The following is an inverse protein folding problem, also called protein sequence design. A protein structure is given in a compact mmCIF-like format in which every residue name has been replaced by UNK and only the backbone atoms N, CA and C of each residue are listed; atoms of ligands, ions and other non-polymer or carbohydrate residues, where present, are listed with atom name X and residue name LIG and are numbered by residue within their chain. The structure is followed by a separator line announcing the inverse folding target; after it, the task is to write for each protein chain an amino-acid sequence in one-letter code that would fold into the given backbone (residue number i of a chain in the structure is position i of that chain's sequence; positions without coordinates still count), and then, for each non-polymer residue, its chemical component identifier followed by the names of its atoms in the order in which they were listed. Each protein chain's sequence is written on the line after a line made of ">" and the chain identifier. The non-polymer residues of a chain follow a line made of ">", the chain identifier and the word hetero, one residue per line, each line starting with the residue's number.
data_IF_504066302984
#
_entry.id   IF_504066302984
#
_cell.length_a   1.000
_cell.length_b   1.000
_cell.length_c   1.000
_cell.angle_alpha   90.00
_cell.angle_beta   90.00
_cell.angle_gamma   90.00
#
_symmetry.space_group_name_H-M   'P 1'
#
loop_
_entity.id
_entity.type
_entity.pdbx_description
1 polymer ?
#
# COMPACT_ATOMS: atom_id res chain seq x y z
N UNK A 1 6.00 -20.95 -47.88
CA UNK A 1 4.77 -20.23 -48.88
C UNK A 1 3.40 -20.24 -47.73
N UNK A 2 3.03 -21.99 -47.26
CA UNK A 2 1.82 -21.69 -46.73
C UNK A 2 1.81 -21.11 -44.84
N UNK A 3 2.51 -21.28 -44.14
CA UNK A 3 3.12 -20.30 -42.89
C UNK A 3 3.00 -18.82 -43.23
N UNK A 4 3.68 -18.46 -44.09
CA UNK A 4 3.38 -16.85 -44.21
C UNK A 4 2.22 -16.71 -44.63
N UNK A 5 1.37 -17.14 -44.98
CA UNK A 5 0.02 -17.31 -45.84
C UNK A 5 -1.04 -17.35 -44.45
N UNK A 6 -0.72 -18.10 -43.93
CA UNK A 6 -1.47 -18.40 -42.27
C UNK A 6 -0.98 -17.32 -41.28
N UNK A 7 -0.22 -16.73 -41.28
CA UNK A 7 0.28 -15.96 -40.19
C UNK A 7 -0.35 -13.92 -40.60
N UNK A 8 -0.08 -13.89 -42.00
CA UNK A 8 -1.09 -12.88 -42.29
C UNK A 8 -2.81 -13.10 -42.38
N UNK A 9 -3.07 -14.63 -42.17
CA UNK A 9 -4.67 -14.14 -42.05
C UNK A 9 -4.72 -14.12 -41.13
N UNK A 10 -3.87 -14.61 -39.63
CA UNK A 10 -4.25 -14.44 -38.48
C UNK A 10 -4.04 -12.60 -38.00
N UNK A 11 -3.10 -12.23 -38.56
CA UNK A 11 -2.87 -10.83 -38.76
C UNK A 11 -3.72 -9.94 -38.77
N UNK A 12 -4.73 -10.23 -39.86
CA UNK A 12 -6.01 -9.65 -40.28
C UNK A 12 -7.12 -9.84 -39.71
N UNK A 13 -7.10 -10.83 -38.56
CA UNK A 13 -8.41 -11.27 -38.22
C UNK A 13 -8.21 -10.62 -36.53
N UNK A 14 -6.96 -10.36 -36.23
CA UNK A 14 -7.16 -9.61 -34.97
C UNK A 14 -7.25 -7.65 -35.34
N UNK A 15 -6.87 -7.06 -36.43
CA UNK A 15 -7.52 -5.76 -37.29
C UNK A 15 -8.66 -5.52 -36.96
N UNK A 16 -9.70 -6.48 -37.56
CA UNK A 16 -10.84 -6.32 -37.48
C UNK A 16 -11.98 -6.37 -36.43
N UNK A 17 -11.56 -6.33 -35.01
CA UNK A 17 -12.08 -6.60 -34.04
C UNK A 17 -11.98 -5.06 -33.29
N UNK A 18 -11.31 -3.74 -33.83
CA UNK A 18 -11.18 -3.21 -32.79
C UNK A 18 -11.71 -1.70 -33.52
N UNK A 19 -12.28 -1.81 -34.35
CA UNK A 19 -12.93 -0.91 -35.28
C UNK A 19 -14.34 -0.58 -34.95
N UNK A 20 -15.10 -1.81 -34.20
CA UNK A 20 -16.57 -1.19 -33.73
C UNK A 20 -16.49 -0.94 -32.59
N UNK A 21 -15.56 -1.06 -31.83
CA UNK A 21 -15.47 -0.24 -30.55
C UNK A 21 -14.90 1.01 -30.90
N UNK A 22 -14.11 1.23 -31.74
CA UNK A 22 -13.44 2.44 -32.14
C UNK A 22 -14.37 3.51 -32.23
N UNK A 23 -15.34 2.86 -33.37
CA UNK A 23 -16.33 4.26 -33.99
C UNK A 23 -17.12 4.46 -32.97
N UNK A 24 -17.86 3.19 -31.74
CA UNK A 24 -18.50 3.89 -30.78
C UNK A 24 -17.78 4.35 -30.03
N UNK A 25 -16.92 5.04 -29.60
CA UNK A 25 -16.03 5.67 -29.09
C UNK A 25 -15.74 7.10 -29.38
N UNK A 26 -15.64 7.13 -30.59
CA UNK A 26 -15.81 8.48 -31.49
C UNK A 26 -17.14 9.09 -31.28
N UNK A 27 -18.48 8.12 -31.33
CA UNK A 27 -19.89 8.92 -31.56
C UNK A 27 -19.88 9.63 -30.30
N UNK A 28 -19.08 8.52 -29.07
CA UNK A 28 -19.72 8.72 -27.67
C UNK A 28 -19.08 9.65 -27.26
N UNK A 29 -17.72 9.95 -27.49
CA UNK A 29 -16.81 11.51 -26.79
C UNK A 29 -16.73 12.61 -26.79
N UNK A 30 -18.13 12.92 -27.05
CA UNK A 30 -18.54 14.39 -26.44
C UNK A 30 -19.26 14.18 -25.92
N UNK A 31 -20.00 13.00 -25.31
CA UNK A 31 -20.93 12.78 -24.56
C UNK A 31 -20.84 12.61 -23.30
N UNK A 32 -20.63 13.38 -21.94
CA UNK A 32 -20.21 12.67 -20.78
C UNK A 32 -20.91 11.28 -19.99
N UNK A 33 -22.43 11.54 -20.09
CA UNK A 33 -22.73 10.45 -19.55
C UNK A 33 -22.64 9.19 -20.37
N UNK A 34 -22.47 9.23 -21.88
CA UNK A 34 -21.93 7.79 -22.33
C UNK A 34 -20.49 7.49 -22.17
N UNK A 35 -19.96 8.45 -22.05
CA UNK A 35 -18.61 8.38 -21.67
C UNK A 35 -18.31 7.54 -20.37
N UNK A 36 -19.12 8.28 -19.33
CA UNK A 36 -18.68 7.68 -17.91
C UNK A 36 -19.55 6.32 -18.18
N UNK A 37 -20.35 6.07 -18.75
CA UNK A 37 -21.28 4.43 -19.01
C UNK A 37 -20.13 3.69 -19.82
N UNK A 38 -19.27 4.16 -20.99
CA UNK A 38 -18.41 3.05 -21.22
C UNK A 38 -16.96 2.54 -20.51
N UNK A 39 -16.82 3.83 -20.22
CA UNK A 39 -15.42 3.60 -19.09
C UNK A 39 -15.60 2.48 -17.75
N UNK A 40 -17.14 2.79 -17.19
CA UNK A 40 -17.33 2.00 -16.20
C UNK A 40 -17.47 0.47 -16.70
N UNK A 41 -17.26 0.24 -17.67
CA UNK A 41 -17.66 -1.44 -18.26
C UNK A 41 -16.46 -1.65 -19.19
N UNK A 42 -15.84 -0.89 -19.56
CA UNK A 42 -14.03 -1.03 -19.64
C UNK A 42 -13.33 -2.12 -18.82
N UNK A 43 -12.69 -3.02 -19.42
CA UNK A 43 -12.08 -3.93 -18.71
C UNK A 43 -10.70 -2.76 -18.28
N UNK A 44 -10.31 -3.04 -17.34
CA UNK A 44 -8.68 -1.90 -17.12
C UNK A 44 -7.55 -2.50 -17.02
N UNK A 45 -7.84 -3.99 -16.81
CA UNK A 45 -6.73 -4.84 -16.84
C UNK A 45 -5.71 -5.10 -15.85
N UNK A 46 -4.62 -4.86 -15.27
CA UNK A 46 -3.90 -4.81 -13.90
C UNK A 46 -3.18 -3.39 -13.50
N UNK A 47 -2.86 -3.35 -12.36
CA UNK A 47 -2.05 -2.23 -11.63
C UNK A 47 -0.94 -2.43 -11.65
N UNK A 48 0.12 -2.29 -12.12
CA UNK A 48 1.04 -3.19 -11.82
C UNK A 48 2.23 -2.06 -10.88
N UNK A 49 1.59 -1.04 -10.05
CA UNK A 49 2.11 -0.27 -9.03
C UNK A 49 1.59 0.42 -7.87
N UNK A 50 1.09 -0.60 -6.86
CA UNK A 50 -0.31 -0.42 -5.61
C UNK A 50 0.37 -0.07 -5.03
N UNK A 51 0.31 0.86 -3.48
CA UNK A 51 0.11 1.06 -2.06
C UNK A 51 -0.57 0.45 -1.58
N UNK A 52 -0.26 -0.34 -0.70
CA UNK A 52 -1.62 -1.42 0.33
C UNK A 52 -1.91 -0.28 1.37
N UNK A 53 -1.16 0.02 2.05
CA UNK A 53 -1.71 0.84 3.40
C UNK A 53 -2.40 2.40 3.08
N UNK A 54 -2.21 2.69 1.54
CA UNK A 54 -2.26 4.59 0.83
C UNK A 54 -3.81 3.85 0.01
N UNK A 55 -4.00 2.71 -0.10
CA UNK A 55 -5.08 2.32 -1.07
C UNK A 55 -6.21 2.06 -0.06
N UNK A 56 -6.39 2.02 1.04
CA UNK A 56 -7.77 1.41 1.93
C UNK A 56 -8.39 3.12 2.75
N UNK A 57 -9.55 2.96 2.33
CA UNK A 57 -9.97 4.22 2.63
C UNK A 57 -9.98 4.30 3.58
N UNK A 58 -10.25 5.72 4.22
CA UNK A 58 -10.52 5.91 6.00
C UNK A 58 -11.84 5.60 6.41
N UNK A 59 -12.73 5.37 5.60
CA UNK A 59 -13.97 4.70 6.51
C UNK A 59 -13.75 3.65 7.48
N UNK A 60 -13.32 2.29 6.34
CA UNK A 60 -13.08 0.99 6.68
C UNK A 60 -12.02 0.88 7.74
N UNK A 61 -10.72 1.69 8.01
CA UNK A 61 -10.23 2.12 8.77
C UNK A 61 -10.42 2.50 10.13
N UNK A 62 -11.43 3.64 9.92
CA UNK A 62 -11.80 3.51 10.93
C UNK A 62 -12.95 2.93 11.81
N UNK A 63 -13.35 1.69 10.68
CA UNK A 63 -14.54 0.81 11.53
C UNK A 63 -13.99 -0.02 12.08
N UNK A 64 -12.32 -0.53 11.65
CA UNK A 64 -11.48 -1.26 12.17
C UNK A 64 -11.46 -0.89 13.79
N UNK A 65 -10.69 0.56 13.85
CA UNK A 65 -10.11 1.32 15.07
C UNK A 65 -11.54 0.86 16.33
N UNK A 66 -12.87 1.04 15.86
CA UNK A 66 -13.37 1.30 16.46
C UNK A 66 -14.00 -0.40 16.56
N UNK A 67 -13.93 -1.26 15.84
CA UNK A 67 -14.60 -2.54 16.37
C UNK A 67 -13.37 -3.04 16.93
N UNK A 68 -11.87 -2.95 17.22
CA UNK A 68 -11.09 -3.27 18.09
C UNK A 68 -10.67 -2.04 19.46
N UNK A 69 -11.69 -1.34 19.98
CA UNK A 69 -11.76 -0.41 20.46
C UNK A 69 -10.46 0.38 21.10
N UNK A 70 -10.04 0.80 20.31
CA UNK A 70 -8.66 1.76 19.51
C UNK A 70 -8.41 2.77 20.55
N UNK A 71 -7.59 3.21 21.24
CA UNK A 71 -7.52 4.70 21.83
C UNK A 71 -7.40 5.50 20.68
N UNK A 72 -8.23 6.78 20.62
CA UNK A 72 -7.89 7.78 20.10
C UNK A 72 -7.42 9.47 20.86
N UNK A 73 -6.16 9.84 20.00
CA UNK A 73 -6.02 11.00 20.38
C UNK A 73 -7.37 12.39 20.14
N UNK A 74 -7.84 12.96 21.02
CA UNK A 74 -9.16 13.79 20.84
C UNK A 74 -8.35 14.84 20.05
N UNK A 75 -6.67 15.28 19.99
CA UNK A 75 -6.52 16.37 19.65
C UNK A 75 -5.95 16.34 18.27
N UNK A 76 -4.96 14.90 18.03
CA UNK A 76 -4.48 15.28 16.94
C UNK A 76 -4.86 13.64 15.74
N UNK A 77 -5.72 13.06 16.19
CA UNK A 77 -6.61 12.06 15.73
C UNK A 77 -5.85 11.05 14.98
N UNK A 78 -4.94 10.91 15.83
CA UNK A 78 -4.19 9.70 15.80
C UNK A 78 -4.89 8.33 16.69
N UNK A 79 -4.89 7.50 16.28
CA UNK A 79 -5.13 5.87 16.83
C UNK A 79 -4.14 5.22 17.46
N UNK A 80 -4.04 3.97 18.28
CA UNK A 80 -3.36 3.57 18.81
C UNK A 80 -3.77 2.27 19.88
N UNK A 81 -3.30 1.28 19.34
CA UNK A 81 -4.05 0.26 20.21
C UNK A 81 -3.56 0.24 21.86
N UNK A 82 -3.07 0.96 22.48
CA UNK A 82 -2.41 1.14 23.92
C UNK A 82 -2.33 2.27 24.43
N UNK A 83 -2.92 2.57 25.45
CA UNK A 83 -2.86 4.08 25.52
C UNK A 83 -1.64 4.70 26.06
N UNK A 84 -0.93 5.61 25.41
CA UNK A 84 0.29 5.87 25.86
C UNK A 84 -0.10 6.81 27.06
N UNK A 85 1.36 6.99 27.79
CA UNK A 85 1.23 7.85 29.02
C UNK A 85 1.24 9.43 28.80
N UNK A 86 0.94 9.80 27.83
CA UNK A 86 0.95 11.33 27.60
C UNK A 86 -0.12 11.71 26.38
N UNK A 87 -0.69 12.48 26.48
CA UNK A 87 -1.90 13.16 25.46
C UNK A 87 -2.83 13.16 26.22
N UNK A 88 -3.88 13.30 25.53
CA UNK A 88 -5.20 12.76 25.77
C UNK A 88 -6.07 12.24 25.14
N UNK A 89 -6.43 10.88 25.30
CA UNK A 89 -6.57 9.48 24.84
C UNK A 89 -8.07 8.92 25.08
N UNK A 90 -8.85 8.52 24.31
CA UNK A 90 -10.32 8.16 24.51
C UNK A 90 -10.84 6.76 24.04
N UNK A 91 -10.43 5.84 24.28
CA UNK A 91 -11.14 4.67 23.69
C UNK A 91 -12.67 4.87 22.93
N UNK A 92 -12.80 4.21 22.10
CA UNK A 92 -13.61 4.39 21.21
C UNK A 92 -14.97 4.13 21.69
N UNK A 93 -15.16 3.20 22.65
CA UNK A 93 -15.68 2.47 23.69
C UNK A 93 -16.78 3.61 24.25
N UNK A 94 -15.73 4.43 24.93
CA UNK A 94 -15.93 6.00 26.00
C UNK A 94 -16.58 6.85 24.82
N UNK A 95 -16.19 7.08 23.84
CA UNK A 95 -16.68 8.29 23.27
C UNK A 95 -18.28 7.91 22.57
N UNK A 96 -18.57 6.77 22.50
CA UNK A 96 -19.77 6.02 22.11
C UNK A 96 -20.47 5.77 23.42
N UNK A 97 -19.85 5.62 24.80
CA UNK A 97 -21.19 6.01 25.57
C UNK A 97 -21.31 6.84 25.81
N UNK A 98 -20.42 8.15 25.74
CA UNK A 98 -20.71 9.52 26.24
C UNK A 98 -21.80 10.06 24.51
N UNK A 99 -21.77 9.85 24.02
CA UNK A 99 -22.74 10.34 22.87
C UNK A 99 -21.55 11.09 21.67
N UNK A 100 -20.41 10.94 22.09
CA UNK A 100 -19.14 12.01 21.00
C UNK A 100 -18.99 11.18 19.84
N UNK A 101 -19.38 10.09 19.89
CA UNK A 101 -18.37 9.35 18.68
C UNK A 101 -18.53 9.54 17.37
N UNK A 102 -20.07 10.24 16.93
CA UNK A 102 -20.12 11.05 15.60
C UNK A 102 -19.14 12.03 15.61
N UNK A 103 -19.55 13.00 16.59
CA UNK A 103 -18.76 14.13 16.27
C UNK A 103 -16.87 14.06 16.11
N UNK A 104 -16.28 12.92 16.81
CA UNK A 104 -15.20 12.68 16.20
C UNK A 104 -15.13 11.91 15.29
N UNK A 105 -15.62 11.05 14.48
CA UNK A 105 -16.10 9.99 12.90
C UNK A 105 -15.56 11.61 12.47
N UNK A 106 -16.25 12.77 12.00
CA UNK A 106 -16.28 13.39 11.68
C UNK A 106 -15.02 14.61 11.39
N UNK A 107 -14.20 14.47 12.40
CA UNK A 107 -12.64 15.17 12.60
C UNK A 107 -12.05 13.93 11.98
N UNK A 108 -12.26 13.17 12.39
CA UNK A 108 -10.74 11.50 11.67
C UNK A 108 -11.18 11.77 10.11
N UNK A 109 -12.31 11.43 9.72
CA UNK A 109 -12.60 12.00 8.43
C UNK A 109 -11.77 12.74 7.61
N UNK A 110 -11.86 13.98 8.05
CA UNK A 110 -10.53 15.11 7.79
C UNK A 110 -9.83 15.40 8.15
N UNK A 111 -8.92 14.22 8.88
CA UNK A 111 -7.45 13.86 9.09
C UNK A 111 -6.66 13.07 8.92
N UNK A 112 -8.08 11.73 8.14
CA UNK A 112 -6.97 10.42 7.48
C UNK A 112 -7.55 10.40 5.93
N UNK A 113 -8.10 11.79 5.39
CA UNK A 113 -8.52 11.50 4.07
C UNK A 113 -8.35 12.95 3.55
N UNK A 114 -8.30 13.22 2.48
CA UNK A 114 -8.68 14.77 1.75
C UNK A 114 -10.29 14.66 1.20
N UNK A 115 -11.17 13.86 1.87
CA UNK A 115 -12.27 13.94 1.77
C UNK A 115 -13.21 15.19 2.65
N UNK A 116 -13.42 15.92 1.72
CA UNK A 116 -14.19 17.38 2.21
C UNK A 116 -12.84 18.30 2.16
N UNK A 117 -11.97 17.95 1.92
CA UNK A 117 -10.70 19.14 2.09
C UNK A 117 -10.82 20.52 2.31
N UNK A 118 -10.72 20.81 2.56
CA UNK A 118 -10.98 22.77 2.38
C UNK A 118 -9.35 23.43 2.38
N UNK A 119 -9.08 24.14 1.30
CA UNK A 119 -7.92 25.11 0.88
C UNK A 119 -7.68 25.83 1.75
N UNK A 120 -8.22 26.04 3.27
CA UNK A 120 -8.41 27.71 3.75
C UNK A 120 -6.70 27.26 4.49
N UNK A 121 -6.60 26.39 5.41
CA UNK A 121 -5.57 26.23 6.37
C UNK A 121 -4.29 24.86 6.35
N UNK A 122 -4.56 24.54 5.36
CA UNK A 122 -3.68 23.14 5.69
C UNK A 122 -2.94 22.45 3.74
N UNK A 123 -1.53 22.90 3.50
CA UNK A 123 -1.46 21.77 1.98
C UNK A 123 -1.82 20.81 1.94
N UNK A 124 -2.64 20.02 0.54
CA UNK A 124 -3.25 18.63 1.19
C UNK A 124 -2.38 17.63 0.57
N UNK A 125 -1.55 18.00 0.26
CA UNK A 125 0.30 17.18 -0.35
C UNK A 125 0.37 16.39 1.74
N UNK A 126 0.14 17.65 2.12
CA UNK A 126 1.06 17.56 3.83
C UNK A 126 -0.25 16.80 3.82
N UNK A 127 -1.52 16.80 4.76
CA UNK A 127 -2.54 16.54 5.00
C UNK A 127 -2.20 14.56 4.17
N UNK A 128 -1.71 14.79 3.08
CA UNK A 128 -1.87 13.35 2.66
C UNK A 128 -0.60 12.37 3.34
N UNK A 129 0.37 12.99 3.24
CA UNK A 129 1.71 12.27 3.82
C UNK A 129 1.50 12.49 5.15
N UNK A 130 1.03 13.40 6.14
CA UNK A 130 0.76 13.16 7.47
C UNK A 130 -0.48 12.19 7.77
N UNK A 131 -1.14 11.49 6.88
CA UNK A 131 -2.66 10.52 7.44
C UNK A 131 -2.29 9.30 7.38
N UNK A 132 -0.81 9.06 6.86
CA UNK A 132 -0.37 7.77 6.76
C UNK A 132 0.06 7.40 8.74
N UNK A 133 0.39 8.14 9.14
CA UNK A 133 0.93 8.09 10.83
C UNK A 133 -0.05 7.88 11.34
N UNK A 134 -1.21 8.51 11.37
CA UNK A 134 -2.06 8.58 12.08
C UNK A 134 -3.35 7.21 11.93
N UNK A 135 -3.43 6.66 10.70
CA UNK A 135 -4.44 5.56 10.71
C UNK A 135 -3.73 3.88 10.51
N UNK A 136 -2.18 3.85 10.56
CA UNK A 136 -1.39 3.12 10.40
C UNK A 136 -1.32 2.04 11.16
N UNK A 137 -2.07 2.29 12.69
CA UNK A 137 -1.99 1.05 13.77
C UNK A 137 -3.23 0.13 13.37
N UNK A 138 -4.12 1.10 12.57
CA UNK A 138 -5.62 0.08 12.45
C UNK A 138 -5.29 -0.62 10.87
N UNK A 139 -3.87 -0.08 10.32
CA UNK A 139 -3.89 -0.98 9.09
C UNK A 139 -3.33 -2.43 9.85
N UNK A 140 -2.26 -2.61 10.84
CA UNK A 140 -1.77 -3.23 11.18
C UNK A 140 -2.24 -4.39 11.26
N UNK A 141 -3.35 -4.60 12.15
CA UNK A 141 -4.01 -5.20 12.84
C UNK A 141 -4.99 -6.02 11.74
N UNK A 142 -5.40 -5.48 10.55
CA UNK A 142 -6.36 -5.56 9.67
C UNK A 142 -5.94 -5.90 8.00
N UNK A 143 -5.05 -6.56 8.03
CA UNK A 143 -4.18 -6.88 6.39
C UNK A 143 -5.43 -7.96 5.37
N UNK A 144 -5.65 -8.41 6.13
CA UNK A 144 -6.69 -9.85 5.71
C UNK A 144 -8.15 -8.65 5.04
N UNK A 145 -8.45 -7.88 5.68
CA UNK A 145 -9.72 -7.37 5.96
C UNK A 145 -9.52 -6.24 4.20
N UNK A 146 -8.55 -5.38 4.65
CA UNK A 146 -7.72 -4.53 3.60
C UNK A 146 -7.64 -5.45 2.42
N UNK A 147 -7.19 -6.10 2.40
CA UNK A 147 -6.91 -7.03 0.95
C UNK A 147 -8.17 -7.30 0.44
N UNK A 148 -9.16 -7.82 1.19
CA UNK A 148 -10.75 -7.99 0.75
C UNK A 148 -11.11 -6.69 0.39
N UNK A 149 -10.95 -5.40 1.11
CA UNK A 149 -11.66 -4.73 0.57
C UNK A 149 -11.03 -3.69 -0.98
N UNK A 150 -9.72 -3.88 -1.31
CA UNK A 150 -9.00 -4.06 -1.91
C UNK A 150 -9.53 -4.67 -3.17
N UNK A 151 -9.65 -6.12 -3.61
CA UNK A 151 -10.05 -7.04 -4.59
C UNK A 151 -11.82 -6.72 -4.79
N UNK A 152 -12.63 -6.76 -3.91
CA UNK A 152 -14.16 -5.92 -4.16
C UNK A 152 -13.59 -5.04 -4.70
N UNK A 153 -12.97 -3.97 -4.83
CA UNK A 153 -13.28 -2.56 -5.37
C UNK A 153 -12.20 -2.69 -6.51
N UNK A 154 -11.51 -3.23 -6.69
CA UNK A 154 -10.71 -3.86 -7.90
C UNK A 154 -11.91 -4.31 -9.10
N UNK A 155 -12.68 -5.63 -8.46
CA UNK A 155 -13.43 -6.20 -9.22
C UNK A 155 -14.77 -5.64 -9.82
N UNK A 156 -15.60 -4.47 -9.34
CA UNK A 156 -16.14 -3.44 -8.97
C UNK A 156 -15.52 -2.50 -10.23
N UNK A 157 -14.59 -1.75 -10.05
CA UNK A 157 -13.86 -0.91 -11.21
C UNK A 157 -13.04 -1.86 -12.79
N UNK A 158 -13.77 -3.22 -12.77
CA UNK A 158 -12.82 -3.99 -13.74
C UNK A 158 -11.84 -4.48 -13.39
N UNK A 159 -10.55 -4.30 -12.63
CA UNK A 159 -9.30 -4.42 -12.42
C UNK A 159 -9.29 -5.51 -12.40
N UNK A 160 -8.51 -6.72 -13.16
CA UNK A 160 -8.36 -8.48 -12.69
C UNK A 160 -7.13 -8.71 -12.30
N UNK A 161 -6.40 -7.46 -12.29
CA UNK A 161 -4.62 -7.43 -11.26
C UNK A 161 -4.21 -6.91 -10.64
N UNK A 162 -3.52 -7.17 -9.35
CA UNK A 162 -2.77 -5.86 -8.84
C UNK A 162 -1.72 -6.75 -8.19
N UNK A 163 -0.38 -5.63 -8.10
CA UNK A 163 0.68 -5.87 -7.57
C UNK A 163 0.75 -4.63 -6.68
N UNK A 164 0.74 -5.15 -5.19
CA UNK A 164 1.03 -4.37 -4.32
C UNK A 164 2.17 -4.04 -3.14
N UNK A 165 2.42 -3.10 -2.80
CA UNK A 165 3.38 -2.97 -2.26
C UNK A 165 2.88 -3.00 -0.66
N UNK A 166 2.94 -4.07 0.09
CA UNK A 166 1.82 -4.64 1.08
C UNK A 166 3.25 -4.41 2.58
N UNK A 167 4.08 -4.72 2.40
CA UNK A 167 4.75 -4.12 3.82
C UNK A 167 6.80 -4.78 3.56
N UNK A 168 7.40 -3.81 4.16
CA UNK A 168 8.96 -4.42 4.20
C UNK A 168 9.11 -5.25 5.10
N UNK A 169 10.29 -5.82 4.13
CA UNK A 169 10.41 -7.34 5.14
C UNK A 169 11.19 -7.29 6.28
N UNK A 170 10.81 -7.49 7.60
CA UNK A 170 11.55 -7.36 9.10
C UNK A 170 12.72 -7.81 8.99
N UNK A 171 13.20 -7.20 9.53
CA UNK A 171 15.05 -8.14 10.31
C UNK A 171 15.23 -7.68 11.29
N UNK A 172 16.03 -8.90 11.80
CA UNK A 172 16.30 -8.47 13.33
C UNK A 172 17.66 -8.40 13.53
N UNK A 173 18.02 -6.62 13.58
CA UNK A 173 18.92 -6.26 13.71
C UNK A 173 19.19 -5.28 14.58
N UNK A 174 20.00 -5.64 15.56
CA UNK A 174 20.04 -4.66 16.53
C UNK A 174 20.49 -2.97 16.11
N UNK A 175 19.51 -2.02 16.65
CA UNK A 175 19.71 -1.08 16.53
C UNK A 175 20.85 0.05 16.35
N UNK A 176 22.10 -0.67 17.49
CA UNK A 176 22.97 -0.14 17.66
C UNK A 176 23.87 -0.57 16.93
N UNK A 177 24.18 -1.69 16.36
CA UNK A 177 24.86 -2.40 15.22
C UNK A 177 24.87 -1.65 14.03
N UNK A 178 23.13 -1.05 13.71
CA UNK A 178 22.56 -0.46 12.77
C UNK A 178 23.13 0.98 12.56
N UNK A 179 23.34 1.81 13.57
CA UNK A 179 23.69 3.39 13.79
C UNK A 179 25.22 2.89 13.36
N UNK A 180 25.69 2.70 13.93
CA UNK A 180 27.52 2.35 13.43
C UNK A 180 27.68 2.23 11.74
N UNK A 181 26.56 1.05 11.56
CA UNK A 181 27.09 1.20 10.24
C UNK A 181 26.55 2.52 9.59
N UNK A 182 25.08 2.47 9.62
CA UNK A 182 25.07 3.90 8.75
C UNK A 182 25.73 5.28 8.95
N UNK A 183 26.53 5.56 10.10
CA UNK A 183 27.22 6.30 10.37
C UNK A 183 28.75 6.23 9.25
N UNK A 184 28.80 5.24 9.53
CA UNK A 184 30.12 4.64 8.51
C UNK A 184 30.06 4.93 6.98
N UNK A 185 28.98 4.20 6.84
CA UNK A 185 28.70 4.01 5.46
C UNK A 185 28.38 5.87 4.64
N UNK A 186 27.58 6.31 5.53
CA UNK A 186 27.72 8.61 5.11
C UNK A 186 28.88 8.82 5.09
N UNK A 187 29.40 8.41 6.00
CA UNK A 187 31.11 9.35 5.74
C UNK A 187 31.69 8.49 4.52
N UNK A 188 31.71 7.23 4.23
CA UNK A 188 32.54 6.62 3.12
C UNK A 188 32.03 7.00 2.23
N UNK A 189 30.91 7.26 1.82
CA UNK A 189 30.09 8.06 0.65
C UNK A 189 30.64 9.13 0.53
N UNK A 190 30.66 10.06 1.52
CA UNK A 190 31.35 11.38 1.43
C UNK A 190 32.60 11.57 1.18
N UNK A 191 33.02 10.67 1.59
CA UNK A 191 34.54 10.60 0.81
C UNK A 191 34.88 9.87 -0.57
N UNK A 192 33.63 9.63 -1.17
CA UNK A 192 33.83 8.84 -2.39
C UNK A 192 34.88 7.80 -2.42
N UNK A 193 34.60 7.12 -1.15
CA UNK A 193 35.37 5.69 -1.37
C UNK A 193 34.78 4.54 -1.36
N UNK A 194 34.32 4.21 -2.72
CA UNK A 194 33.61 2.95 -3.09
C UNK A 194 34.14 1.75 -2.78
N UNK A 195 35.27 1.38 -2.37
CA UNK A 195 36.11 0.28 -1.87
C UNK A 195 35.62 -0.18 -0.48
N UNK A 196 35.85 1.14 -0.09
CA UNK A 196 35.33 0.87 1.61
C UNK A 196 33.95 0.82 1.94
N UNK A 197 33.41 1.69 0.70
CA UNK A 197 31.70 1.38 0.78
C UNK A 197 31.57 -0.20 0.50
N UNK A 198 31.75 -0.88 -0.54
CA UNK A 198 31.70 -1.82 -0.54
C UNK A 198 31.96 -3.19 0.27
N UNK A 199 33.36 -3.01 1.12
CA UNK A 199 33.77 -3.80 2.18
C UNK A 199 32.66 -3.70 3.55
N UNK A 200 32.16 -2.28 3.38
CA UNK A 200 31.28 -2.07 4.66
C UNK A 200 30.15 -2.57 4.64
N UNK A 201 29.38 -2.81 3.17
CA UNK A 201 28.32 -3.17 2.92
C UNK A 201 28.59 -4.88 2.96
N UNK A 202 29.55 -5.43 2.34
CA UNK A 202 29.97 -7.18 2.81
C UNK A 202 30.12 -7.46 3.98
N UNK A 203 30.35 -6.58 4.93
CA UNK A 203 30.21 -6.49 6.31
C UNK A 203 29.37 -6.54 7.11
N UNK A 204 28.07 -5.80 6.54
CA UNK A 204 26.30 -5.40 7.12
C UNK A 204 26.17 -6.88 6.16
N UNK A 205 25.91 -7.52 5.20
CA UNK A 205 25.87 -8.38 4.42
C UNK A 205 26.13 -9.92 5.10
N UNK A 206 27.53 -9.91 5.69
CA UNK A 206 27.71 -10.99 6.40
C UNK A 206 26.73 -11.23 7.88
N UNK A 207 27.14 -10.27 8.73
CA UNK A 207 25.89 -9.41 9.82
C UNK A 207 24.69 -10.16 9.90
N UNK A 208 24.03 -10.06 8.38
CA UNK A 208 22.56 -10.29 8.13
C UNK A 208 22.35 -11.58 7.81
N UNK A 209 23.84 -12.38 7.35
CA UNK A 209 23.44 -14.06 7.45
C UNK A 209 23.66 -14.51 8.38
N UNK A 210 24.56 -14.72 9.41
CA UNK A 210 24.64 -14.65 10.67
C UNK A 210 23.44 -14.76 11.45
N UNK A 211 22.79 -13.75 11.48
CA UNK A 211 21.25 -13.44 12.05
C UNK A 211 20.54 -14.06 11.29
N UNK A 212 20.35 -14.72 10.32
CA UNK A 212 19.61 -15.79 9.28
C UNK A 212 18.31 -14.51 9.02
N UNK A 213 18.76 -13.72 8.40
CA UNK A 213 18.12 -12.69 7.57
C UNK A 213 17.12 -13.60 6.59
N UNK A 214 17.80 -14.10 5.37
CA UNK A 214 16.98 -15.23 4.89
C UNK A 214 16.02 -16.50 4.99
N UNK A 215 16.19 -16.62 5.70
CA UNK A 215 15.36 -17.73 6.75
C UNK A 215 14.15 -16.98 7.29
N UNK A 216 13.95 -15.92 8.13
CA UNK A 216 13.50 -14.78 8.10
C UNK A 216 12.43 -13.90 7.57
N UNK A 217 12.95 -13.48 5.81
CA UNK A 217 12.76 -13.56 4.90
C UNK A 217 11.72 -14.66 4.45
N UNK A 218 11.88 -15.72 4.49
CA UNK A 218 11.55 -16.68 3.77
C UNK A 218 10.07 -16.73 4.85
N UNK A 219 10.61 -17.35 6.19
CA UNK A 219 9.23 -17.07 7.01
C UNK A 219 7.78 -16.32 6.74
N UNK A 220 8.55 -14.54 6.99
CA UNK A 220 7.50 -13.85 6.73
C UNK A 220 6.88 -14.09 5.56
N UNK A 221 7.24 -14.19 4.37
CA UNK A 221 6.49 -14.34 3.36
C UNK A 221 5.56 -15.69 3.08
N UNK A 222 6.09 -16.77 4.06
CA UNK A 222 5.37 -18.14 4.09
C UNK A 222 4.12 -17.92 5.23
N UNK A 223 4.42 -17.38 5.96
CA UNK A 223 3.76 -17.50 7.04
C UNK A 223 2.84 -16.62 7.53
N UNK A 224 3.13 -15.41 6.89
CA UNK A 224 2.43 -13.63 6.61
C UNK A 224 1.96 -13.55 5.47
N UNK A 225 2.39 -13.23 4.63
CA UNK A 225 1.98 -12.89 3.15
C UNK A 225 1.09 -14.20 2.49
N UNK A 226 1.70 -15.40 2.36
CA UNK A 226 1.60 -16.45 1.55
C UNK A 226 -0.24 -17.16 2.63
N UNK A 227 0.15 -16.95 4.05
CA UNK A 227 -0.67 -17.64 4.54
C UNK A 227 -2.46 -16.56 4.75
N UNK A 228 -1.95 -15.18 4.63
CA UNK A 228 -2.69 -14.42 5.06
C UNK A 228 -3.54 -14.14 3.53
N UNK A 229 -3.08 -14.33 1.91
CA UNK A 229 -3.73 -14.21 0.74
C UNK A 229 -4.17 -15.93 0.46
N UNK A 230 -4.36 -16.85 1.36
CA UNK A 230 -4.61 -18.01 1.48
C UNK A 230 -5.86 -17.97 2.31
N UNK A 231 -5.76 -17.65 3.49
CA UNK A 231 -6.72 -17.52 4.47
C UNK A 231 -8.00 -16.66 4.08
N UNK A 232 -7.76 -15.47 3.77
CA UNK A 232 -8.55 -14.51 2.97
C UNK A 232 -8.81 -14.76 0.98
N UNK A 233 -8.42 -15.84 0.50
CA UNK A 233 -8.99 -16.32 -0.64
C UNK A 233 -8.99 -15.28 -1.62
N UNK A 234 -7.73 -14.46 -1.41
CA UNK A 234 -7.58 -13.45 -2.54
C UNK A 234 -7.69 -13.87 -4.32
N UNK A 235 -7.17 -14.75 -4.84
CA UNK A 235 -7.32 -15.00 -5.96
C UNK A 235 -7.99 -15.59 -6.25
N UNK A 236 -9.09 -15.51 -7.04
CA UNK A 236 -9.93 -15.99 -7.85
C UNK A 236 -10.14 -16.17 -9.54
N UNK A 237 -11.15 -16.61 -9.99
CA UNK A 237 -11.04 -16.45 -11.39
C UNK A 237 -11.62 -15.71 -12.24
N UNK A 238 -12.08 -14.13 -11.29
CA UNK A 238 -12.10 -13.12 -11.66
C UNK A 238 -10.98 -11.84 -11.49
N UNK A 239 -9.87 -12.43 -9.99
CA UNK A 239 -9.41 -11.33 -10.27
C UNK A 239 -8.01 -12.43 -9.55
N UNK A 240 -7.15 -11.19 -9.50
CA UNK A 240 -5.53 -12.13 -9.42
C UNK A 240 -4.37 -10.76 -8.41
N UNK A 241 -4.11 -11.44 -7.23
CA UNK A 241 -2.96 -10.43 -6.14
C UNK A 241 -1.57 -10.63 -6.25
N UNK A 242 -0.56 -9.92 -6.80
CA UNK A 242 0.69 -10.19 -6.12
C UNK A 242 1.16 -9.15 -5.10
N UNK A 243 2.28 -9.19 -4.41
CA UNK A 243 2.91 -8.55 -3.76
C UNK A 243 4.46 -8.36 -4.10
N UNK A 244 4.52 -7.19 -3.45
CA UNK A 244 5.95 -6.77 -4.22
C UNK A 244 6.73 -6.36 -2.52
N UNK A 245 7.72 -6.04 -2.12
CA UNK A 245 8.84 -5.54 -1.45
C UNK A 245 8.79 -3.88 -2.02
N UNK A 246 9.12 -3.33 -1.03
CA UNK A 246 9.49 -1.84 -1.16
C UNK A 246 10.96 -1.56 -0.45
N UNK A 247 11.67 -0.63 -0.81
CA UNK A 247 12.01 0.50 -0.11
C UNK A 247 12.15 1.54 -0.39
N UNK A 248 12.18 2.55 0.97
CA UNK A 248 11.88 4.02 0.91
C UNK A 248 13.27 5.05 0.61
N UNK A 249 13.84 5.51 -0.36
CA UNK A 249 14.67 6.19 -0.85
C UNK A 249 15.46 7.20 1.00
N UNK A 250 14.41 7.64 1.66
CA UNK A 250 15.15 8.56 2.73
C UNK A 250 15.23 7.56 3.87
N UNK A 251 15.21 5.76 3.65
CA UNK A 251 15.80 5.30 4.88
C UNK A 251 17.30 5.45 5.08
N UNK A 252 17.85 4.77 6.25
CA UNK A 252 19.06 5.24 6.29
C UNK A 252 19.59 3.76 5.46
N UNK A 253 20.98 4.15 5.10
CA UNK A 253 21.71 3.40 3.89
C UNK A 253 21.23 1.64 4.34
N UNK A 254 21.87 1.33 5.88
CA UNK A 254 21.85 -0.03 5.67
C UNK A 254 20.62 -0.92 5.90
N UNK A 255 19.05 0.13 6.17
CA UNK A 255 17.49 -0.20 6.07
C UNK A 255 17.40 -0.17 4.96
N UNK A 256 18.39 0.69 3.82
CA UNK A 256 18.10 0.28 2.10
C UNK A 256 18.63 -1.08 2.00
N UNK A 257 19.84 -1.00 2.15
CA UNK A 257 20.89 -2.32 1.74
C UNK A 257 20.12 -3.85 2.24
N UNK A 258 19.27 -3.76 3.69
CA UNK A 258 18.29 -4.64 4.06
C UNK A 258 17.62 -5.61 3.23
N UNK A 259 16.47 -4.60 2.60
CA UNK A 259 14.96 -4.46 1.91
C UNK A 259 15.24 -5.03 0.72
#
# INVERSE_FOLDING_TARGET
>A
MKLLHTLFFLLILNTSYSQPTNNYFEKIRNNEAELTAFFSQMPKGGDLHHHFSGSIYAEPLLQHAIADDFYLNIETMDVLKEKPSTGIWKQFSTLKNNGTLDFYKQKIMQKWSVKDYNYVDYPSDKLFFESFMKFEPAIQGNFGQGLLELKKRAISENVSYIETQLSTIPTDMNTDDLAKFNIRLRKLAFEKDEKAVLQSLDSVYNSLLKKQAKTYAKEFNTNFVAKLHKDFKIDDAQFTMRYQNFVLRFMEPVDLFKN
#
